data_IF_511146063438
#
_entry.id   IF_511146063438
#
_cell.length_a   1.000
_cell.length_b   1.000
_cell.length_c   1.000
_cell.angle_alpha   90.00
_cell.angle_beta   90.00
_cell.angle_gamma   90.00
#
_symmetry.space_group_name_H-M   'P 1'
#
loop_
_entity.id
_entity.type
_entity.pdbx_description
1 polymer ?
#
# COMPACT_ATOMS: atom_id res chain seq x y z
N UNK A 1 4.95 -14.33 1.26
CA UNK A 1 5.30 -12.91 2.53
C UNK A 1 5.71 -12.11 2.22
N UNK A 2 4.79 -11.34 3.33
CA UNK A 2 5.51 -9.71 2.74
C UNK A 2 5.72 -9.02 4.21
N UNK A 3 6.28 -7.34 3.69
CA UNK A 3 6.92 -6.64 5.26
C UNK A 3 6.84 -5.12 4.57
N UNK A 4 6.86 -4.69 4.97
CA UNK A 4 7.26 -2.56 4.77
C UNK A 4 7.74 -2.23 6.25
N UNK A 5 8.72 -1.32 6.32
CA UNK A 5 8.80 0.11 7.23
C UNK A 5 7.52 0.93 6.94
N UNK A 6 7.19 1.62 7.87
CA UNK A 6 6.15 1.97 8.20
C UNK A 6 5.57 2.65 9.02
N UNK A 7 6.29 2.74 10.54
CA UNK A 7 5.64 3.03 11.79
C UNK A 7 4.26 2.65 12.07
N UNK A 8 3.57 3.11 12.45
CA UNK A 8 1.53 2.82 12.95
C UNK A 8 1.01 2.68 11.28
N UNK A 9 2.01 2.93 10.56
CA UNK A 9 1.07 2.55 8.87
C UNK A 9 1.30 1.17 8.30
N UNK A 10 2.40 0.35 9.42
CA UNK A 10 2.88 -0.86 8.69
C UNK A 10 1.86 -2.26 8.98
N UNK A 11 0.55 -1.73 10.03
CA UNK A 11 -0.54 -2.54 10.35
C UNK A 11 -1.08 -2.18 8.59
N UNK A 12 -1.81 -1.41 8.84
CA UNK A 12 -2.49 -1.54 7.38
C UNK A 12 -1.89 -1.72 6.03
N UNK A 13 -0.85 -0.96 5.66
CA UNK A 13 -0.07 -1.80 4.68
C UNK A 13 -0.15 -3.07 4.66
N UNK A 14 0.56 -3.78 5.61
CA UNK A 14 0.37 -5.43 5.44
C UNK A 14 -1.04 -5.70 5.36
N UNK A 15 -2.74 -5.38 6.11
CA UNK A 15 -3.59 -5.23 5.65
C UNK A 15 -3.44 -5.60 4.75
N UNK A 16 -3.92 -4.54 3.60
CA UNK A 16 -3.81 -4.47 2.29
C UNK A 16 -3.31 -5.32 1.28
N UNK A 17 -2.03 -5.20 1.87
CA UNK A 17 -1.59 -6.42 1.00
C UNK A 17 -1.89 -8.23 1.22
N UNK A 18 -2.58 -7.95 2.00
CA UNK A 18 -3.19 -9.65 2.91
C UNK A 18 -4.41 -9.91 1.78
N UNK A 19 -5.37 -8.89 1.84
CA UNK A 19 -6.12 -8.35 0.52
C UNK A 19 -6.08 -8.43 -0.29
N UNK A 20 -4.59 -7.78 -1.43
CA UNK A 20 -4.38 -7.92 -2.34
C UNK A 20 -4.16 -9.39 -2.77
N UNK A 21 -3.36 -10.13 -1.96
CA UNK A 21 -3.16 -11.51 -2.08
C UNK A 21 -4.59 -11.93 -2.05
N UNK A 22 -5.50 -11.88 -1.68
CA UNK A 22 -6.67 -12.77 -1.18
C UNK A 22 -7.61 -12.50 -2.70
N UNK A 23 -7.37 -11.02 -3.38
CA UNK A 23 -8.49 -10.81 -4.64
C UNK A 23 -7.46 -11.59 -5.83
N UNK A 24 -6.53 -12.59 -5.10
CA UNK A 24 -5.68 -12.71 -6.69
C UNK A 24 -4.49 -12.30 -7.00
N UNK A 25 -3.70 -11.32 -6.56
CA UNK A 25 -3.09 -10.37 -6.77
C UNK A 25 -1.57 -10.84 -7.21
N UNK A 26 -0.68 -10.65 -8.13
CA UNK A 26 0.73 -11.39 -7.55
C UNK A 26 1.56 -10.91 -7.21
N UNK A 27 2.77 -10.59 -6.62
CA UNK A 27 3.98 -10.24 -5.86
C UNK A 27 3.93 -8.86 -6.30
N UNK A 28 3.96 -8.54 -7.52
CA UNK A 28 4.34 -7.34 -8.09
C UNK A 28 3.33 -6.23 -7.79
N UNK A 29 2.13 -6.84 -7.90
CA UNK A 29 0.68 -6.44 -7.47
C UNK A 29 0.91 -5.91 -6.69
N UNK A 30 0.86 -6.26 -5.99
CA UNK A 30 1.31 -6.12 -4.26
C UNK A 30 1.77 -5.56 -3.90
N UNK A 31 2.72 -5.07 -3.99
CA UNK A 31 3.83 -4.12 -3.51
C UNK A 31 3.62 -2.94 -4.19
N UNK A 32 3.17 -2.99 -5.40
CA UNK A 32 2.67 -1.53 -6.22
C UNK A 32 1.33 -0.88 -5.77
N UNK A 33 0.37 -1.82 -4.31
CA UNK A 33 -1.04 -1.32 -4.48
C UNK A 33 -0.99 -0.21 -4.00
N UNK A 34 -1.97 1.28 -4.12
CA UNK A 34 -2.16 2.36 -3.98
C UNK A 34 -2.39 2.20 -1.88
N UNK A 35 -2.42 2.97 -1.56
CA UNK A 35 -1.97 3.28 -0.43
C UNK A 35 -2.34 3.95 0.62
N UNK A 36 -3.60 3.89 1.30
CA UNK A 36 -4.30 4.79 2.58
C UNK A 36 -4.48 4.08 3.58
N UNK A 37 -4.33 5.04 4.50
CA UNK A 37 -4.25 4.66 6.06
C UNK A 37 -5.66 5.78 6.77
N UNK A 38 -5.99 5.09 7.65
CA UNK A 38 -6.26 6.22 8.85
C UNK A 38 -6.32 5.38 10.36
N UNK A 39 -5.89 6.40 11.28
CA UNK A 39 -5.87 5.74 12.69
C UNK A 39 -6.59 6.90 13.47
N UNK A 40 -6.82 6.52 14.84
CA UNK A 40 -7.58 6.89 15.87
C UNK A 40 -6.98 8.49 15.70
N UNK A 41 -5.69 8.61 16.13
CA UNK A 41 -5.53 9.69 15.85
C UNK A 41 -4.09 9.97 15.53
N UNK A 42 -4.18 11.18 14.86
CA UNK A 42 -5.05 12.08 14.10
C UNK A 42 -6.18 11.28 13.88
N UNK A 43 -7.54 11.43 13.84
CA UNK A 43 -8.88 11.18 13.02
C UNK A 43 -8.70 11.57 11.70
N UNK A 44 -7.56 11.02 11.11
CA UNK A 44 -7.47 11.78 9.46
C UNK A 44 -7.17 10.24 8.29
N UNK A 45 -7.54 10.11 7.64
CA UNK A 45 -8.02 8.94 6.55
C UNK A 45 -6.51 10.01 5.57
N UNK A 46 -5.86 9.63 5.45
CA UNK A 46 -4.58 9.99 4.39
C UNK A 46 -4.07 8.93 3.03
N UNK A 47 -3.83 9.46 1.97
CA UNK A 47 -3.96 8.60 1.05
C UNK A 47 -2.92 8.92 0.43
N UNK A 48 -2.22 7.88 -0.70
CA UNK A 48 -1.59 8.22 -1.44
C UNK A 48 -2.27 9.35 -2.53
N UNK A 49 -1.30 9.88 -3.84
CA UNK A 49 -2.04 10.49 -5.03
C UNK A 49 -2.37 9.73 -5.83
N UNK A 50 -3.72 9.35 -6.07
CA UNK A 50 -4.63 8.53 -6.96
C UNK A 50 -4.86 7.50 -6.42
N UNK A 51 -4.66 7.10 -4.84
CA UNK A 51 -4.88 5.93 -4.32
C UNK A 51 -6.38 5.63 -4.08
N UNK A 52 -7.16 6.31 -4.20
CA UNK A 52 -8.56 6.28 -3.93
C UNK A 52 -9.43 7.05 -5.37
N UNK A 53 -10.49 6.31 -5.54
CA UNK A 53 -11.11 7.15 -7.13
C UNK A 53 -11.87 8.23 -6.47
N UNK A 54 -12.13 9.50 -7.17
CA UNK A 54 -12.42 10.68 -6.77
C UNK A 54 -14.18 10.34 -6.32
N UNK A 55 -14.65 9.83 -6.78
CA UNK A 55 -16.32 9.67 -6.13
C UNK A 55 -16.52 8.56 -4.68
N UNK A 56 -15.38 7.83 -4.82
CA UNK A 56 -14.84 7.23 -3.54
C UNK A 56 -14.96 8.52 -2.29
N UNK A 57 -13.95 8.71 -2.66
CA UNK A 57 -13.29 10.06 -1.86
C UNK A 57 -14.50 10.81 -1.43
N UNK A 58 -15.37 11.09 -2.32
CA UNK A 58 -16.55 12.26 -2.26
C UNK A 58 -17.47 11.63 -1.03
N UNK A 59 -17.87 10.15 -1.28
CA UNK A 59 -18.89 9.68 -0.14
C UNK A 59 -17.99 9.24 1.25
N UNK A 60 -16.94 8.98 1.44
CA UNK A 60 -16.43 9.03 2.69
C UNK A 60 -16.35 10.69 3.12
N UNK A 61 -15.89 11.36 2.73
CA UNK A 61 -16.30 12.47 3.08
C UNK A 61 -17.84 13.01 3.69
N UNK A 62 -18.71 12.44 2.91
CA UNK A 62 -20.06 12.59 3.20
C UNK A 62 -20.45 12.02 4.61
N UNK A 63 -19.82 10.92 4.62
CA UNK A 63 -19.90 9.99 5.86
C UNK A 63 -19.44 11.04 7.13
N UNK A 64 -18.79 11.78 6.45
CA UNK A 64 -17.97 12.73 7.68
C UNK A 64 -16.42 12.46 8.02
N UNK A 65 -16.02 11.38 7.35
CA UNK A 65 -14.62 11.18 7.08
C UNK A 65 -13.10 12.36 6.93
N UNK A 66 -12.80 12.51 7.37
CA UNK A 66 -11.76 13.55 7.30
C UNK A 66 -10.78 13.26 5.91
N UNK A 67 -10.57 13.66 5.00
CA UNK A 67 -9.93 12.72 3.83
C UNK A 67 -9.09 13.60 3.10
N UNK A 68 -7.37 13.27 3.71
CA UNK A 68 -6.31 14.28 2.71
C UNK A 68 -6.14 13.53 1.49
N UNK A 69 -6.21 14.32 0.52
CA UNK A 69 -5.76 14.04 -0.98
C UNK A 69 -4.35 14.61 -1.19
N UNK A 70 -3.32 13.78 -1.86
CA UNK A 70 -1.96 15.00 -2.17
C UNK A 70 -2.27 15.96 -3.28
N UNK A 71 -2.66 16.84 -3.21
CA UNK A 71 -2.24 17.76 -4.34
C UNK A 71 -3.82 18.61 -4.13
N UNK A 72 -4.74 18.34 -3.15
CA UNK A 72 -5.82 19.12 -3.02
C UNK A 72 -5.54 20.25 -1.93
N UNK A 73 -6.50 21.19 -1.57
CA UNK A 73 -6.53 21.87 -0.53
C UNK A 73 -7.00 21.18 0.73
N UNK A 74 -5.43 21.12 1.44
CA UNK A 74 -5.81 20.13 2.74
C UNK A 74 -5.86 21.26 4.04
N UNK A 75 -5.89 22.43 3.74
CA UNK A 75 -5.60 23.37 4.69
C UNK A 75 -5.05 23.49 5.52
N UNK A 76 -3.55 23.66 4.69
CA UNK A 76 -1.94 23.62 4.88
C UNK A 76 -2.07 22.12 5.51
N UNK A 77 -2.32 21.36 6.07
CA UNK A 77 -2.29 19.81 6.14
C UNK A 77 -1.62 18.75 5.40
N UNK A 78 -0.61 17.93 5.28
CA UNK A 78 -0.05 17.33 4.54
C UNK A 78 -0.60 15.64 4.68
N UNK A 79 -1.04 14.99 3.64
CA UNK A 79 -0.77 13.59 3.40
C UNK A 79 0.93 13.12 3.48
N UNK A 80 1.08 12.16 4.16
CA UNK A 80 2.02 11.95 4.63
C UNK A 80 3.29 11.46 3.28
N UNK A 81 4.06 11.92 2.72
CA UNK A 81 4.96 11.63 1.62
C UNK A 81 5.64 10.01 1.71
N UNK A 82 5.77 9.09 3.09
CA UNK A 82 6.37 8.03 3.62
C UNK A 82 5.15 7.25 3.27
N UNK A 83 5.21 5.95 2.33
CA UNK A 83 4.05 5.00 2.58
C UNK A 83 4.60 4.09 2.85
N UNK A 84 5.87 4.12 3.19
CA UNK A 84 6.79 2.61 3.11
C UNK A 84 7.61 2.20 2.17
N UNK A 85 8.30 0.52 2.38
CA UNK A 85 8.46 -0.21 1.34
C UNK A 85 8.58 -1.33 1.56
N UNK A 86 7.55 -1.66 0.46
CA UNK A 86 7.05 -2.88 0.32
C UNK A 86 7.65 -4.18 -0.04
N UNK A 87 8.13 -5.38 0.57
CA UNK A 87 8.92 -6.29 -0.16
C UNK A 87 7.58 -7.72 -0.30
N UNK A 88 7.75 -8.06 -1.19
CA UNK A 88 6.65 -9.11 -0.71
C UNK A 88 7.67 -11.03 -1.60
N UNK A 89 7.01 -11.93 -1.18
CA UNK A 89 7.44 -12.79 -1.48
C UNK A 89 6.20 -13.94 -1.94
N UNK A 90 6.13 -14.04 -2.94
CA UNK A 90 5.08 -14.85 -3.03
C UNK A 90 5.49 -16.42 -3.78
N UNK A 91 5.46 -17.49 -3.30
CA UNK A 91 4.90 -19.31 -3.61
C UNK A 91 4.03 -19.50 -4.05
N UNK A 92 3.90 -19.64 -5.66
CA UNK A 92 3.00 -20.07 -6.45
C UNK A 92 3.24 -21.59 -6.21
N UNK A 93 2.14 -22.41 -5.42
CA UNK A 93 2.89 -24.16 -5.05
C UNK A 93 1.97 -24.18 -6.89
N UNK A 94 1.11 -24.33 -7.30
CA UNK A 94 0.48 -25.07 -8.17
C UNK A 94 1.23 -25.03 -9.44
N UNK A 95 2.26 -24.02 -9.61
CA UNK A 95 3.61 -24.06 -10.62
C UNK A 95 4.76 -24.21 -9.96
N UNK A 96 4.75 -24.66 -9.00
CA UNK A 96 6.12 -24.76 -7.59
C UNK A 96 7.17 -23.61 -8.27
N UNK A 97 6.82 -22.20 -7.86
CA UNK A 97 7.76 -21.64 -8.57
C UNK A 97 7.36 -20.20 -7.27
N UNK A 98 8.44 -19.49 -6.92
CA UNK A 98 8.62 -18.07 -6.55
C UNK A 98 8.37 -17.24 -7.03
N UNK A 99 8.14 -15.90 -6.80
CA UNK A 99 7.71 -14.65 -7.30
C UNK A 99 8.25 -13.85 -5.97
N UNK A 100 8.97 -12.78 -6.02
CA UNK A 100 9.68 -11.14 -5.60
C UNK A 100 9.35 -10.12 -5.79
N UNK A 101 9.20 -8.81 -5.43
CA UNK A 101 9.22 -8.21 -5.57
C UNK A 101 9.36 -7.14 -4.70
N UNK A 102 10.00 -6.20 -5.57
CA UNK A 102 9.83 -4.46 -4.24
C UNK A 102 9.53 -3.15 -4.47
N UNK A 103 9.10 -2.47 -3.44
CA UNK A 103 8.00 -1.39 -3.85
C UNK A 103 8.60 -0.80 -5.19
N UNK A 104 7.63 -0.58 -5.90
CA UNK A 104 8.03 0.22 -7.41
C UNK A 104 8.69 2.00 -6.83
N UNK A 105 7.89 2.18 -5.87
CA UNK A 105 8.32 3.57 -5.24
C UNK A 105 9.87 3.95 -4.66
N UNK A 106 10.46 2.93 -4.60
CA UNK A 106 12.15 2.75 -4.13
C UNK A 106 12.59 2.28 -5.13
N UNK A 107 13.69 3.21 -5.56
CA UNK A 107 14.46 3.00 -7.15
C UNK A 107 15.36 2.11 -6.67
N UNK A 108 15.99 1.68 -5.49
CA UNK A 108 17.25 0.94 -5.28
C UNK A 108 16.76 -0.36 -5.06
N UNK A 109 15.23 -0.34 -4.57
CA UNK A 109 14.90 -1.81 -4.12
C UNK A 109 15.04 -2.57 -5.32
N UNK A 110 15.59 -4.08 -4.70
CA UNK A 110 15.67 -5.13 -6.18
C UNK A 110 15.41 -6.30 -4.71
N UNK A 111 13.90 -6.93 -5.70
CA UNK A 111 13.65 -8.29 -5.68
C UNK A 111 14.32 -9.31 -6.58
N UNK A 112 15.28 -10.67 -5.92
CA UNK A 112 15.62 -11.53 -6.95
C UNK A 112 15.14 -12.78 -6.43
N UNK A 113 14.84 -13.81 -7.15
CA UNK A 113 14.71 -15.12 -6.75
C UNK A 113 15.83 -16.16 -7.50
N UNK A 114 16.79 -16.42 -6.69
CA UNK A 114 18.19 -17.27 -7.19
C UNK A 114 17.24 -18.53 -7.55
N UNK A 115 17.82 -19.15 -8.93
CA UNK A 115 17.65 -20.78 -9.09
C UNK A 115 17.66 -21.45 -8.32
N UNK A 116 16.86 -22.90 -7.92
CA UNK A 116 17.23 -23.72 -7.20
C UNK A 116 18.58 -24.69 -7.97
N UNK A 117 19.35 -24.73 -6.96
CA UNK A 117 20.57 -25.96 -7.58
C UNK A 117 19.79 -27.05 -7.16
#
# INVERSE_FOLDING_TARGET
>A
MLGTPGGSRIITMVLLGVLGYADGLDAAQVAALPRYHHQWEPDVLGTERNALPADVVARLRAMGHDVLVPGEDNAGRRSSDSWGNMNTVEWDRAANRLRAASDPRNPVGKATVAPSR
#
